data_IF_675858681123
#
_entry.id   IF_675858681123
#
_cell.length_a   1.000
_cell.length_b   1.000
_cell.length_c   1.000
_cell.angle_alpha   90.00
_cell.angle_beta   90.00
_cell.angle_gamma   90.00
#
_symmetry.space_group_name_H-M   'P 1'
#
loop_
_entity.id
_entity.type
_entity.pdbx_description
1 polymer ?
#
# COMPACT_ATOMS: atom_id res chain seq x y z
N UNK A 1 5.41 -5.45 24.13
CA UNK A 1 5.05 -6.13 25.63
C UNK A 1 6.92 -6.15 25.86
N UNK A 2 7.14 -5.35 26.57
CA UNK A 2 8.75 -5.26 27.04
C UNK A 2 8.63 -5.55 28.71
N UNK A 3 9.15 -6.16 29.52
CA UNK A 3 8.84 -7.09 31.22
C UNK A 3 10.80 -6.27 31.07
N UNK A 4 11.15 -4.57 31.68
CA UNK A 4 11.86 -4.12 32.11
C UNK A 4 13.09 -5.26 32.87
N UNK A 5 12.87 -6.46 33.76
CA UNK A 5 13.75 -6.94 33.98
C UNK A 5 14.66 -7.91 32.95
N UNK A 6 13.64 -8.33 31.92
CA UNK A 6 14.13 -9.23 30.52
C UNK A 6 14.84 -8.21 29.83
N UNK A 7 15.03 -7.44 29.85
CA UNK A 7 15.44 -6.12 28.83
C UNK A 7 16.42 -5.79 29.85
N UNK A 8 16.79 -5.22 30.90
CA UNK A 8 17.55 -5.48 31.44
C UNK A 8 19.11 -6.51 31.37
N UNK A 9 18.43 -8.04 31.78
CA UNK A 9 18.93 -9.07 31.77
C UNK A 9 20.07 -9.48 29.96
N UNK A 10 19.03 -8.95 28.90
CA UNK A 10 19.45 -8.87 27.68
C UNK A 10 20.76 -8.39 27.53
N UNK A 11 20.23 -6.66 28.26
CA UNK A 11 21.60 -5.64 28.02
C UNK A 11 23.02 -5.90 28.73
N UNK A 12 22.58 -6.60 29.75
CA UNK A 12 23.87 -7.14 30.47
C UNK A 12 24.41 -8.16 30.22
N UNK A 13 23.58 -9.30 29.37
CA UNK A 13 24.23 -10.07 28.62
C UNK A 13 25.36 -9.83 27.58
N UNK A 14 24.35 -8.61 26.45
CA UNK A 14 25.26 -8.16 25.49
C UNK A 14 26.66 -7.82 25.63
N UNK A 15 26.66 -6.63 26.59
CA UNK A 15 27.55 -5.75 27.89
C UNK A 15 29.11 -7.22 28.00
N UNK A 16 28.41 -8.06 28.47
CA UNK A 16 29.42 -9.22 28.54
C UNK A 16 30.09 -9.89 27.58
N UNK A 17 29.19 -10.24 26.53
CA UNK A 17 29.58 -10.35 25.31
C UNK A 17 30.95 -9.70 24.72
N UNK A 18 30.22 -8.15 24.82
CA UNK A 18 31.18 -7.19 23.91
C UNK A 18 32.14 -6.99 24.48
N UNK A 19 32.94 -7.51 26.03
CA UNK A 19 33.95 -7.63 26.82
C UNK A 19 34.42 -8.30 26.56
N UNK A 20 34.66 -9.22 26.26
CA UNK A 20 35.31 -10.57 25.90
C UNK A 20 35.44 -11.19 24.95
N UNK A 21 36.98 -11.01 24.17
CA UNK A 21 37.81 -11.39 22.80
C UNK A 21 36.79 -12.39 22.93
N UNK A 22 36.65 -12.40 21.33
CA UNK A 22 36.05 -14.26 20.71
C UNK A 22 37.33 -14.64 20.62
N UNK A 23 37.57 -16.10 20.47
CA UNK A 23 38.53 -16.79 20.64
C UNK A 23 38.82 -16.84 18.91
N UNK A 24 40.11 -16.89 18.67
CA UNK A 24 40.65 -16.88 17.28
C UNK A 24 40.58 -18.30 16.59
N UNK A 25 40.60 -19.32 17.27
CA UNK A 25 40.52 -20.46 17.10
C UNK A 25 39.47 -22.14 18.09
N UNK A 26 39.44 -22.31 17.32
CA UNK A 26 38.42 -24.09 17.88
C UNK A 26 37.23 -24.00 17.99
N UNK A 27 36.78 -24.86 18.90
CA UNK A 27 35.06 -25.07 18.62
C UNK A 27 34.33 -23.44 18.92
N UNK A 28 34.85 -23.08 19.74
CA UNK A 28 34.36 -21.53 20.47
C UNK A 28 34.01 -20.14 19.38
N UNK A 29 35.00 -21.00 18.64
CA UNK A 29 35.30 -19.88 17.11
C UNK A 29 34.21 -19.90 16.21
N UNK A 30 33.52 -20.86 15.86
CA UNK A 30 32.45 -21.76 14.80
C UNK A 30 31.28 -20.55 15.46
N UNK A 31 30.71 -19.83 14.13
CA UNK A 31 29.54 -18.90 14.17
C UNK A 31 28.54 -19.93 14.80
N UNK A 32 27.18 -19.74 15.63
CA UNK A 32 25.90 -20.36 15.77
C UNK A 32 25.20 -20.09 15.08
N UNK A 33 24.18 -20.83 15.21
CA UNK A 33 23.39 -21.14 14.16
C UNK A 33 22.58 -19.88 14.44
N UNK A 34 22.22 -19.09 15.31
CA UNK A 34 21.31 -18.19 15.97
C UNK A 34 22.60 -16.53 14.77
N UNK A 35 23.65 -17.15 15.26
CA UNK A 35 24.36 -16.05 14.86
C UNK A 35 24.72 -15.83 13.13
N UNK A 36 24.98 -17.10 12.60
CA UNK A 36 24.74 -16.85 11.22
C UNK A 36 23.39 -16.65 10.54
N UNK A 37 21.86 -16.70 11.14
CA UNK A 37 20.95 -16.74 11.08
C UNK A 37 20.54 -14.97 11.15
N UNK A 38 21.44 -14.44 11.71
CA UNK A 38 21.01 -12.83 12.30
C UNK A 38 21.98 -12.32 10.87
N UNK A 39 22.65 -12.49 10.31
CA UNK A 39 24.26 -12.33 9.78
C UNK A 39 23.06 -12.62 8.12
N UNK A 40 22.92 -13.79 7.88
CA UNK A 40 21.81 -13.72 6.73
C UNK A 40 20.89 -13.01 6.41
N UNK A 41 20.03 -12.34 7.80
CA UNK A 41 18.77 -11.72 7.81
C UNK A 41 19.28 -10.15 7.41
N UNK A 42 20.27 -10.19 8.27
CA UNK A 42 20.89 -8.44 7.98
C UNK A 42 21.74 -8.54 5.94
N UNK A 43 22.28 -9.22 5.71
CA UNK A 43 22.15 -9.67 4.29
C UNK A 43 21.47 -9.37 3.05
N UNK A 44 20.04 -10.21 3.61
CA UNK A 44 19.03 -9.96 2.90
C UNK A 44 18.09 -8.67 2.63
N UNK A 45 18.28 -8.61 4.04
CA UNK A 45 17.69 -6.86 4.11
C UNK A 45 18.29 -5.85 3.55
N UNK A 46 19.75 -5.83 3.63
CA UNK A 46 20.51 -4.73 2.65
C UNK A 46 20.52 -5.28 1.07
N UNK A 47 20.68 -6.26 0.39
CA UNK A 47 20.39 -6.50 -0.68
C UNK A 47 18.79 -6.11 -0.91
N UNK A 48 17.95 -6.33 -0.79
CA UNK A 48 17.03 -5.96 -1.04
C UNK A 48 16.46 -4.58 -0.95
N UNK A 49 17.36 -3.82 -0.11
CA UNK A 49 17.21 -2.10 -0.08
C UNK A 49 18.19 -1.55 -1.07
N UNK A 50 18.92 -2.19 -1.79
CA UNK A 50 19.97 -1.90 -2.95
C UNK A 50 19.12 -2.57 -4.19
N UNK A 51 18.94 -3.64 -4.06
CA UNK A 51 17.80 -4.05 -5.61
C UNK A 51 16.88 -2.84 -5.43
N UNK A 52 15.78 -2.45 -3.90
CA UNK A 52 14.92 -2.01 -4.33
C UNK A 52 14.85 -0.61 -4.94
N UNK A 53 16.23 0.22 -4.18
CA UNK A 53 16.49 1.62 -4.42
C UNK A 53 16.91 1.89 -6.33
N UNK A 54 17.13 1.03 -6.59
CA UNK A 54 17.16 0.62 -8.38
C UNK A 54 16.27 0.14 -8.90
N UNK A 55 15.15 -0.31 -8.73
CA UNK A 55 13.84 -0.85 -9.36
C UNK A 55 12.80 0.56 -8.69
N UNK A 56 13.23 1.14 -8.23
CA UNK A 56 11.88 1.99 -7.69
C UNK A 56 11.57 3.11 -9.01
N UNK A 57 12.93 3.27 -9.69
CA UNK A 57 13.17 4.56 -10.33
C UNK A 57 12.24 3.89 -11.44
N UNK A 58 11.91 2.81 -12.03
CA UNK A 58 11.62 2.38 -12.97
C UNK A 58 9.77 2.77 -12.85
N UNK A 59 9.57 2.94 -11.64
CA UNK A 59 7.82 2.77 -11.38
C UNK A 59 7.06 3.91 -12.34
N UNK A 60 5.75 4.25 -12.30
CA UNK A 60 5.49 5.23 -13.29
C UNK A 60 5.19 6.46 -12.05
N UNK A 61 5.14 7.50 -12.67
CA UNK A 61 5.04 8.85 -11.82
C UNK A 61 3.64 9.17 -11.07
N UNK A 62 2.32 7.79 -11.49
CA UNK A 62 1.20 7.95 -11.26
C UNK A 62 1.26 7.19 -10.16
N UNK A 63 2.03 6.13 -10.12
CA UNK A 63 2.13 4.83 -8.83
C UNK A 63 3.07 5.77 -7.75
N UNK A 64 3.85 6.65 -8.20
CA UNK A 64 4.60 7.07 -7.04
C UNK A 64 3.99 8.35 -6.39
N UNK A 65 3.19 9.07 -7.27
CA UNK A 65 1.89 10.00 -6.46
C UNK A 65 1.13 9.17 -5.68
N UNK A 66 0.59 8.19 -5.73
CA UNK A 66 -0.23 7.37 -5.16
C UNK A 66 -0.12 7.02 -3.76
N UNK A 67 1.74 7.44 -3.41
CA UNK A 67 1.77 7.32 -1.60
C UNK A 67 1.19 8.10 -0.90
N UNK A 68 0.66 7.92 -0.55
CA UNK A 68 -0.39 8.94 0.34
C UNK A 68 -0.83 7.94 1.49
N UNK A 69 -1.01 6.34 1.73
CA UNK A 69 -0.87 5.88 2.91
C UNK A 69 0.49 5.40 3.43
N UNK A 70 1.47 5.29 2.69
CA UNK A 70 3.20 5.34 2.84
C UNK A 70 3.45 6.18 2.64
N UNK A 71 4.61 6.95 3.06
CA UNK A 71 4.98 8.27 2.37
C UNK A 71 6.40 7.53 1.65
N UNK A 72 6.47 6.14 1.36
CA UNK A 72 7.53 5.69 0.66
C UNK A 72 7.14 4.67 0.22
N UNK A 73 6.86 4.27 -1.11
CA UNK A 73 6.51 3.26 -1.87
C UNK A 73 7.81 2.15 -1.18
N UNK A 74 7.48 1.20 -0.68
CA UNK A 74 8.94 0.27 -0.11
C UNK A 74 8.41 -1.31 -0.47
N UNK A 75 9.29 -2.08 -1.02
CA UNK A 75 9.35 -3.07 -1.05
C UNK A 75 8.68 -3.92 0.23
N UNK A 76 7.66 -4.30 0.28
CA UNK A 76 7.42 -4.88 1.83
C UNK A 76 7.60 -6.83 1.66
N UNK A 77 8.05 -7.67 2.42
CA UNK A 77 7.80 -8.84 2.05
C UNK A 77 7.04 -9.60 2.69
N UNK A 78 6.29 -8.78 3.87
CA UNK A 78 5.05 -9.36 4.30
C UNK A 78 3.59 -9.26 3.37
N UNK A 79 3.29 -9.76 3.58
CA UNK A 79 2.17 -9.61 2.89
C UNK A 79 1.11 -8.46 3.27
N UNK A 80 1.28 -7.56 2.28
CA UNK A 80 0.39 -5.88 2.73
C UNK A 80 -1.18 -6.55 3.17
N UNK A 81 -1.49 -5.17 4.20
CA UNK A 81 -3.17 -5.61 4.49
C UNK A 81 -4.18 -5.31 3.34
N UNK A 82 -3.93 -5.01 2.18
CA UNK A 82 -4.55 -4.81 0.64
C UNK A 82 -4.59 -6.31 0.74
N UNK A 83 -4.27 -7.27 1.18
CA UNK A 83 -4.77 -8.68 0.29
C UNK A 83 -5.53 -9.52 1.24
N UNK A 84 -5.89 -8.91 2.28
CA UNK A 84 -6.93 -9.59 3.11
C UNK A 84 -8.42 -8.63 2.92
N UNK A 85 -8.35 -7.60 1.78
CA UNK A 85 -10.00 -7.41 1.15
C UNK A 85 -10.56 -7.95 0.40
N UNK A 86 -11.97 -8.23 0.01
CA UNK A 86 -12.50 -9.09 -0.86
C UNK A 86 -12.04 -8.60 -2.36
N UNK A 87 -12.10 -9.82 -2.92
CA UNK A 87 -11.39 -9.41 -4.38
C UNK A 87 -11.73 -8.55 -5.06
N UNK A 88 -13.08 -8.66 -5.30
CA UNK A 88 -13.68 -7.28 -6.15
C UNK A 88 -13.35 -5.91 -5.56
N UNK A 89 -13.18 -5.60 -4.37
CA UNK A 89 -12.63 -4.77 -4.03
C UNK A 89 -11.10 -4.36 -4.06
N UNK A 90 -10.47 -5.02 -3.74
CA UNK A 90 -9.02 -5.68 -4.24
C UNK A 90 -8.33 -4.95 -5.36
N UNK A 91 -9.79 -5.68 -6.56
CA UNK A 91 -9.61 -5.28 -8.11
C UNK A 91 -9.42 -3.63 -8.11
N UNK A 92 -10.74 -3.05 -7.77
CA UNK A 92 -10.64 -1.67 -7.57
C UNK A 92 -9.29 -0.98 -7.37
N UNK A 93 -9.01 -1.52 -6.55
CA UNK A 93 -7.97 -0.60 -5.12
C UNK A 93 -6.56 -0.69 -6.15
N UNK A 94 -5.97 -1.85 -6.68
CA UNK A 94 -5.06 -1.95 -7.54
C UNK A 94 -5.50 -1.38 -8.95
N UNK A 95 -6.23 -1.23 -9.29
CA UNK A 95 -6.63 -0.29 -10.99
C UNK A 95 -6.65 1.47 -10.58
N UNK A 96 -7.06 2.00 -8.94
CA UNK A 96 -6.89 3.08 -8.42
C UNK A 96 -5.67 3.46 -8.84
N UNK A 97 -4.88 2.78 -7.84
CA UNK A 97 -3.14 2.66 -7.57
C UNK A 97 -2.14 2.95 -8.95
N UNK A 98 -2.45 2.15 -9.96
CA UNK A 98 -1.90 1.70 -11.13
C UNK A 98 -2.74 2.74 -12.14
N UNK A 99 -3.89 3.13 -11.95
CA UNK A 99 -4.52 3.61 -13.14
C UNK A 99 -4.91 2.27 -14.34
N UNK A 100 -4.72 1.14 -13.95
CA UNK A 100 -4.68 0.49 -15.42
C UNK A 100 -6.06 -0.68 -14.79
N UNK A 101 -6.83 -0.40 -15.00
CA UNK A 101 -8.35 -0.70 -15.22
C UNK A 101 -9.15 -0.33 -16.42
N UNK A 102 -10.98 -0.29 -15.95
CA UNK A 102 -11.92 0.50 -16.39
C UNK A 102 -11.80 1.68 -16.79
N UNK A 103 -10.80 2.52 -16.68
CA UNK A 103 -10.82 3.92 -17.29
C UNK A 103 -10.95 4.43 -18.89
N UNK A 104 -11.68 5.58 -18.69
CA UNK A 104 -11.20 5.85 -20.28
C UNK A 104 -10.25 6.18 -21.28
N UNK A 105 -9.23 6.44 -20.47
CA UNK A 105 -7.85 6.86 -21.09
C UNK A 105 -7.33 5.43 -21.51
N UNK A 106 -7.53 4.36 -20.70
CA UNK A 106 -6.52 3.56 -20.68
C UNK A 106 -7.07 2.29 -21.97
N UNK A 107 -8.61 2.81 -22.09
CA UNK A 107 -9.94 1.96 -23.27
C UNK A 107 -9.08 2.74 -24.10
N UNK A 108 -9.04 3.81 -24.60
CA UNK A 108 -8.63 4.91 -25.71
C UNK A 108 -7.32 4.59 -26.26
N UNK A 109 -6.20 4.28 -25.26
CA UNK A 109 -4.97 3.93 -25.88
C UNK A 109 -4.81 2.69 -26.12
N UNK A 110 -6.06 2.04 -25.88
CA UNK A 110 -5.21 0.13 -26.48
C UNK A 110 -6.58 0.29 -27.57
N UNK A 111 -7.40 0.83 -27.64
CA UNK A 111 -9.13 1.23 -29.14
C UNK A 111 -9.74 0.07 -28.53
N UNK A 112 -10.17 -0.11 -26.95
CA UNK A 112 -10.78 -1.28 -26.74
C UNK A 112 -12.21 -0.48 -27.70
N UNK A 113 -13.41 -1.33 -28.72
CA UNK A 113 -14.35 -0.86 -29.14
C UNK A 113 -15.19 -0.64 -28.23
N UNK A 114 -15.45 -1.84 -27.84
CA UNK A 114 -16.84 -2.39 -26.44
C UNK A 114 -16.70 -1.69 -25.30
N UNK A 115 -15.51 -0.80 -25.06
CA UNK A 115 -15.45 -0.26 -23.90
C UNK A 115 -16.37 1.03 -23.79
N UNK A 116 -17.36 0.68 -22.32
CA UNK A 116 -18.05 1.91 -21.62
C UNK A 116 -17.18 2.92 -21.27
N UNK A 117 -16.97 4.33 -21.66
CA UNK A 117 -15.87 5.32 -21.41
C UNK A 117 -16.64 6.01 -20.33
N UNK A 118 -18.23 6.31 -20.19
CA UNK A 118 -18.58 7.14 -19.20
C UNK A 118 -19.17 6.26 -18.17
N UNK A 119 -19.18 7.04 -17.31
CA UNK A 119 -20.16 6.75 -16.15
C UNK A 119 -21.38 7.36 -16.10
N UNK A 120 -22.20 6.31 -15.45
CA UNK A 120 -24.34 7.24 -15.75
C UNK A 120 -23.91 8.93 -15.46
N UNK A 121 -23.01 9.65 -14.51
CA UNK A 121 -23.35 10.36 -14.20
C UNK A 121 -22.62 11.49 -15.48
N UNK A 122 -22.06 11.21 -17.18
CA UNK A 122 -22.10 11.71 -18.03
C UNK A 122 -20.24 11.62 -18.22
N UNK A 123 -19.66 11.91 -16.77
CA UNK A 123 -18.19 11.97 -16.94
C UNK A 123 -17.55 10.26 -17.40
N UNK A 124 -16.07 11.20 -17.84
CA UNK A 124 -14.89 10.38 -18.44
C UNK A 124 -14.86 9.20 -17.35
N UNK A 125 -14.82 8.04 -17.06
CA UNK A 125 -14.11 7.39 -16.10
C UNK A 125 -12.83 7.54 -15.60
N UNK A 126 -12.56 7.88 -14.50
CA UNK A 126 -11.08 7.96 -14.00
C UNK A 126 -10.61 7.17 -12.69
N UNK A 127 -9.19 7.24 -12.14
CA UNK A 127 -9.22 6.67 -10.88
C UNK A 127 -9.76 7.12 -9.86
N UNK A 128 -9.63 8.53 -9.73
CA UNK A 128 -10.50 9.44 -8.99
C UNK A 128 -11.98 9.56 -8.61
N UNK A 129 -12.83 8.90 -9.93
CA UNK A 129 -14.09 9.10 -10.23
C UNK A 129 -15.18 8.26 -9.02
N UNK A 130 -14.69 7.96 -8.21
CA UNK A 130 -14.99 7.11 -6.82
C UNK A 130 -15.43 8.34 -6.12
N UNK A 131 -15.13 9.76 -5.76
CA UNK A 131 -15.39 10.08 -4.74
C UNK A 131 -15.63 11.82 -5.77
N UNK A 132 -15.15 11.66 -7.16
CA UNK A 132 -15.88 13.46 -7.86
C UNK A 132 -17.15 12.61 -8.02
N UNK A 133 -17.28 11.47 -8.47
CA UNK A 133 -19.20 11.40 -8.98
C UNK A 133 -20.13 11.98 -7.74
N UNK A 134 -21.20 12.65 -8.83
CA UNK A 134 -22.40 12.97 -8.28
C UNK A 134 -23.30 12.20 -7.40
N UNK A 135 -23.13 11.01 -7.83
CA UNK A 135 -24.07 10.01 -7.17
C UNK A 135 -23.38 9.58 -5.62
N UNK A 136 -21.86 9.28 -5.95
CA UNK A 136 -21.14 8.84 -5.02
C UNK A 136 -21.46 10.15 -3.94
N UNK A 137 -20.86 11.21 -4.24
CA UNK A 137 -20.59 12.50 -2.70
C UNK A 137 -22.35 12.52 -2.37
N UNK A 138 -23.50 12.01 -2.46
CA UNK A 138 -24.71 11.78 -2.11
C UNK A 138 -24.36 11.02 -1.17
N UNK A 139 -23.99 10.34 -1.22
CA UNK A 139 -23.59 9.39 -0.11
C UNK A 139 -22.56 10.00 0.70
N UNK A 140 -22.04 10.77 0.98
CA UNK A 140 -20.93 11.15 1.09
C UNK A 140 -21.58 11.39 2.99
N UNK A 141 -22.90 12.26 2.93
CA UNK A 141 -23.42 12.26 4.02
C UNK A 141 -23.68 11.64 5.46
N UNK A 142 -23.92 10.25 4.48
CA UNK A 142 -23.95 8.51 5.30
C UNK A 142 -22.45 7.96 5.63
N UNK A 143 -21.54 8.48 5.21
CA UNK A 143 -19.91 7.65 5.31
C UNK A 143 -19.35 8.47 6.39
N UNK A 144 -19.56 7.59 7.24
CA UNK A 144 -18.47 8.06 8.95
C UNK A 144 -16.91 8.74 8.55
N UNK A 145 -16.47 8.29 7.60
CA UNK A 145 -14.88 9.08 7.19
C UNK A 145 -15.05 9.56 6.79
N UNK A 146 -15.86 10.63 6.24
CA UNK A 146 -16.27 11.88 5.34
C UNK A 146 -15.47 12.80 5.06
N UNK A 147 -14.48 13.27 3.68
CA UNK A 147 -13.56 14.65 4.31
C UNK A 147 -14.64 15.52 4.64
N UNK A 148 -13.85 16.82 5.41
CA UNK A 148 -14.41 17.44 6.16
C UNK A 148 -15.33 18.62 4.82
N UNK A 149 -14.35 18.99 3.77
CA UNK A 149 -15.19 19.31 2.53
C UNK A 149 -14.97 18.01 0.75
N UNK A 150 -16.03 18.39 0.52
CA UNK A 150 -16.39 17.23 -0.59
C UNK A 150 -14.93 17.50 -1.82
N UNK A 151 -14.69 16.23 -1.93
CA UNK A 151 -13.57 16.33 -3.04
C UNK A 151 -14.55 16.84 -4.21
N UNK A 152 -13.65 17.85 -5.06
CA UNK A 152 -14.29 18.66 -6.39
C UNK A 152 -13.28 18.68 -7.48
N UNK A 153 -12.16 18.24 -6.79
CA UNK A 153 -10.65 18.01 -7.88
C UNK A 153 -10.27 16.89 -8.09
N UNK A 154 -9.26 16.51 -9.24
CA UNK A 154 -8.32 15.21 -9.05
C UNK A 154 -7.68 15.25 -7.42
N UNK A 155 -6.63 16.91 -7.08
CA UNK A 155 -5.70 17.04 -6.10
C UNK A 155 -6.68 16.10 -4.79
N UNK A 156 -7.98 16.69 -4.63
CA UNK A 156 -8.64 16.71 -3.16
C UNK A 156 -8.83 15.29 -3.42
N UNK A 157 -9.51 14.68 -4.42
CA UNK A 157 -10.30 13.09 -4.57
C UNK A 157 -8.83 12.20 -4.09
N UNK A 158 -7.95 12.44 -4.84
CA UNK A 158 -6.42 11.61 -4.93
C UNK A 158 -6.11 11.77 -3.36
N UNK A 159 -5.96 12.92 -2.44
CA UNK A 159 -5.82 12.74 -1.48
C UNK A 159 -6.56 12.43 -0.37
N UNK A 160 -7.68 12.40 -0.64
CA UNK A 160 -8.35 11.49 0.13
C UNK A 160 -8.56 10.14 -0.27
N UNK A 161 -8.91 9.47 -0.89
CA UNK A 161 -8.40 8.50 -1.19
C UNK A 161 -7.53 7.43 -0.86
N UNK A 162 -6.40 8.37 -0.89
CA UNK A 162 -4.87 7.69 -0.44
C UNK A 162 -5.28 8.09 1.31
N UNK A 163 -6.07 9.06 1.82
CA UNK A 163 -6.24 8.27 3.47
C UNK A 163 -6.54 7.66 3.90
N UNK A 164 -6.97 6.31 3.03
CA UNK A 164 -8.13 5.50 3.29
C UNK A 164 -7.31 4.21 3.54
N UNK A 165 -7.60 3.23 4.41
CA UNK A 165 -7.18 2.47 4.56
C UNK A 165 -7.74 1.20 3.78
N UNK A 166 -6.91 0.07 3.81
CA UNK A 166 -8.06 -1.15 2.66
C UNK A 166 -9.21 -1.48 3.69
N UNK A 167 -9.54 -1.44 4.78
CA UNK A 167 -10.87 -1.12 5.31
C UNK A 167 -12.15 -0.37 4.82
N UNK A 168 -11.41 0.73 5.22
CA UNK A 168 -12.30 2.10 4.87
C UNK A 168 -12.35 1.73 3.46
N UNK A 169 -11.79 1.95 2.63
CA UNK A 169 -12.04 1.36 1.34
C UNK A 169 -13.42 0.47 0.93
N UNK A 170 -12.85 -0.78 1.66
CA UNK A 170 -13.98 -2.09 1.59
C UNK A 170 -15.73 -0.99 1.54
N UNK A 171 -15.33 -0.17 3.00
CA UNK A 171 -16.50 0.40 3.69
C UNK A 171 -17.47 1.31 2.49
N UNK A 172 -16.33 2.12 2.34
CA UNK A 172 -16.73 3.04 0.98
C UNK A 172 -17.60 2.81 -0.31
N UNK A 173 -17.03 1.84 -0.82
CA UNK A 173 -17.26 0.93 -2.24
C UNK A 173 -18.85 0.39 -1.61
N UNK A 174 -19.43 -0.24 -0.36
CA UNK A 174 -20.49 -0.93 -0.16
C UNK A 174 -21.61 0.26 0.46
N UNK A 175 -20.94 1.17 0.89
CA UNK A 175 -21.69 2.30 0.97
C UNK A 175 -22.05 2.85 0.02
N UNK A 176 -21.39 3.49 -0.96
CA UNK A 176 -21.67 4.15 -2.15
C UNK A 176 -22.12 3.16 -3.78
N UNK A 177 -21.90 1.56 -3.39
CA UNK A 177 -22.12 0.79 -4.22
C UNK A 177 -21.94 1.49 -5.87
N UNK A 178 -20.79 2.14 -5.58
CA UNK A 178 -20.50 2.80 -6.81
C UNK A 178 -20.30 1.99 -8.00
N UNK A 179 -19.43 1.08 -8.13
CA UNK A 179 -18.91 0.22 -9.22
C UNK A 179 -20.23 -1.07 -9.55
N UNK A 180 -21.24 -1.04 -8.48
CA UNK A 180 -22.36 -1.94 -8.64
C UNK A 180 -23.95 -1.40 -9.44
N UNK A 181 -23.57 0.03 -9.18
CA UNK A 181 -25.05 0.49 -9.25
C UNK A 181 -24.58 1.87 -10.56
N UNK A 182 -23.73 3.13 -10.11
CA UNK A 182 -23.54 4.27 -10.97
C UNK A 182 -22.34 3.77 -12.28
N UNK A 183 -21.06 3.25 -11.85
CA UNK A 183 -20.17 3.21 -12.92
C UNK A 183 -19.45 2.17 -12.81
N UNK A 184 -20.40 0.98 -13.45
CA UNK A 184 -20.22 -0.33 -14.11
C UNK A 184 -19.15 -0.77 -15.35
N UNK A 185 -18.83 -1.54 -15.11
CA UNK A 185 -17.83 -2.30 -15.98
C UNK A 185 -18.12 -1.73 -17.84
#
# INVERSE_FOLDING_TARGET
>A
MGIEGNEEADRLAKRAVSSTAAPAYGLEATPTVSGVRTVAKQLSQEARRKWWSGACGKLSDWYRGWSFSRPTVEYQVKAPPELTMPRHALHRWLALRSSHGDFSWYHRRFQHADARLTCVCGHNKSPEHLVLCRHSQRHFLHWPKRPAARPHNRATAVAYLGSLTPTDFVELLDCTQFYTRYCTR
#
